data_IF_023313499015
#
_entry.id   IF_023313499015
#
_cell.length_a   1.000
_cell.length_b   1.000
_cell.length_c   1.000
_cell.angle_alpha   90.00
_cell.angle_beta   90.00
_cell.angle_gamma   90.00
#
_symmetry.space_group_name_H-M   'P 1'
#
loop_
_entity.id
_entity.type
_entity.pdbx_description
1 polymer ?
#
# COMPACT_ATOMS: atom_id res chain seq x y z
N UNK A 1 -115.52 -2.50 74.40
CA UNK A 1 -116.72 -3.83 74.08
C UNK A 1 -116.96 -4.22 72.86
N UNK A 2 -116.58 -5.33 72.39
CA UNK A 2 -116.97 -5.70 71.16
C UNK A 2 -115.92 -5.94 69.67
N UNK A 3 -115.17 -6.53 69.43
CA UNK A 3 -115.29 -7.75 68.93
C UNK A 3 -114.76 -7.46 66.97
N UNK A 4 -114.52 -8.30 66.49
CA UNK A 4 -114.42 -8.53 64.89
C UNK A 4 -115.00 -7.95 63.61
N UNK A 5 -114.85 -7.74 62.35
CA UNK A 5 -114.79 -8.52 61.57
C UNK A 5 -113.89 -8.26 60.58
N UNK A 6 -113.59 -9.41 59.68
CA UNK A 6 -112.86 -9.83 58.59
C UNK A 6 -113.16 -9.06 57.64
N UNK A 7 -111.83 -8.75 56.58
CA UNK A 7 -111.82 -9.18 55.06
C UNK A 7 -110.30 -9.00 54.79
N UNK A 8 -110.33 -9.86 54.02
CA UNK A 8 -109.11 -10.19 53.28
C UNK A 8 -109.43 -9.58 51.96
N UNK A 9 -108.57 -8.90 51.03
CA UNK A 9 -108.00 -8.55 49.48
C UNK A 9 -106.69 -9.18 49.86
N UNK A 10 -106.60 -8.88 48.59
CA UNK A 10 -104.83 -9.74 48.28
C UNK A 10 -104.18 -8.66 47.13
N UNK A 11 -102.84 -8.82 47.05
CA UNK A 11 -101.75 -8.62 46.19
C UNK A 11 -101.59 -7.47 45.62
N UNK A 12 -100.96 -6.77 45.01
CA UNK A 12 -99.43 -7.10 44.61
C UNK A 12 -98.29 -5.84 44.93
N UNK A 13 -97.25 -5.88 45.66
CA UNK A 13 -96.47 -5.61 45.85
C UNK A 13 -95.37 -4.81 44.86
N UNK A 14 -95.02 -3.53 44.80
CA UNK A 14 -93.99 -2.92 43.71
C UNK A 14 -93.45 -1.81 44.44
N UNK A 15 -92.15 -2.46 45.14
CA UNK A 15 -91.50 -0.90 45.96
C UNK A 15 -90.64 -0.11 44.74
N UNK A 16 -90.94 0.56 44.77
CA UNK A 16 -89.86 2.26 43.63
C UNK A 16 -88.92 2.00 44.65
N UNK A 17 -87.55 1.45 43.97
CA UNK A 17 -85.94 1.93 44.56
C UNK A 17 -85.20 2.91 43.57
N UNK A 18 -85.43 3.86 44.51
CA UNK A 18 -84.71 5.09 43.49
C UNK A 18 -83.08 4.65 43.05
N UNK A 19 -82.97 4.71 41.59
CA UNK A 19 -82.23 4.53 41.28
C UNK A 19 -80.62 5.12 41.01
N UNK A 20 -79.59 5.69 41.84
CA UNK A 20 -78.99 6.75 41.82
C UNK A 20 -77.72 6.45 40.33
N UNK A 21 -77.57 6.74 39.55
CA UNK A 21 -77.32 6.47 38.20
C UNK A 21 -75.96 7.35 38.69
N UNK A 22 -74.61 6.32 38.90
CA UNK A 22 -73.44 6.73 38.89
C UNK A 22 -73.09 6.56 37.53
N UNK A 23 -72.65 8.02 36.91
CA UNK A 23 -72.04 7.62 35.71
C UNK A 23 -70.80 6.94 36.00
N UNK A 24 -70.99 6.16 34.97
CA UNK A 24 -69.39 5.28 34.53
C UNK A 24 -69.31 6.06 33.22
N UNK A 25 -67.65 6.82 33.98
CA UNK A 25 -67.21 7.74 32.71
C UNK A 25 -66.46 6.54 32.02
N UNK A 26 -65.94 6.65 30.97
CA UNK A 26 -65.34 5.36 30.48
C UNK A 26 -63.94 6.01 30.81
N UNK A 27 -63.38 5.18 31.93
CA UNK A 27 -61.81 4.90 31.83
C UNK A 27 -61.48 4.66 30.61
N UNK A 28 -61.00 5.48 29.98
CA UNK A 28 -60.32 5.66 28.43
C UNK A 28 -58.95 4.83 29.25
N UNK A 29 -58.09 3.69 29.60
CA UNK A 29 -57.47 2.68 29.22
C UNK A 29 -56.32 3.11 28.46
N UNK A 30 -55.70 4.58 28.84
CA UNK A 30 -54.09 4.67 28.01
C UNK A 30 -53.99 3.42 28.04
N UNK A 31 -54.36 2.97 26.75
CA UNK A 31 -52.68 1.84 25.80
C UNK A 31 -51.80 2.70 26.13
N UNK A 32 -50.55 2.99 27.17
CA UNK A 32 -49.40 3.21 27.12
C UNK A 32 -48.73 2.43 26.07
N UNK A 33 -48.45 2.73 24.51
CA UNK A 33 -47.82 1.79 23.69
C UNK A 33 -46.67 1.99 24.10
N UNK A 34 -45.91 0.68 24.74
CA UNK A 34 -44.83 0.38 25.51
C UNK A 34 -43.63 1.22 24.17
N UNK A 35 -42.79 2.35 24.43
CA UNK A 35 -42.21 2.20 23.22
C UNK A 35 -41.72 1.64 22.46
N UNK A 36 -42.00 1.80 21.29
CA UNK A 36 -41.58 0.90 20.37
C UNK A 36 -39.74 0.71 20.35
N UNK A 37 -38.94 -0.26 20.99
CA UNK A 37 -37.97 0.09 21.61
C UNK A 37 -37.12 -0.56 20.05
N UNK A 38 -36.49 0.98 20.05
CA UNK A 38 -35.97 1.15 18.48
C UNK A 38 -34.50 0.47 18.35
N UNK A 39 -34.52 -0.52 17.74
CA UNK A 39 -33.44 -1.59 17.73
C UNK A 39 -32.02 -0.92 17.52
N UNK A 40 -31.13 -1.26 18.52
CA UNK A 40 -29.44 -1.04 18.75
C UNK A 40 -29.06 -1.51 17.55
N UNK A 41 -28.12 -0.17 16.37
CA UNK A 41 -27.67 -1.01 15.39
C UNK A 41 -26.36 0.00 15.29
N UNK A 42 -25.51 -0.84 15.48
CA UNK A 42 -24.35 -0.07 14.96
C UNK A 42 -23.75 0.09 13.22
N UNK A 43 -23.05 1.32 13.40
CA UNK A 43 -23.09 1.45 12.03
C UNK A 43 -22.13 1.51 12.14
N UNK A 44 -21.11 1.43 10.56
CA UNK A 44 -19.09 1.83 10.42
C UNK A 44 -19.39 3.72 9.40
N UNK A 45 -19.22 4.01 9.55
CA UNK A 45 -19.25 5.78 9.11
C UNK A 45 -18.08 6.01 8.29
N UNK A 46 -16.65 5.26 8.59
CA UNK A 46 -15.47 5.54 8.25
C UNK A 46 -14.60 4.26 8.04
N UNK A 47 -14.13 3.94 7.15
CA UNK A 47 -12.86 2.87 7.74
C UNK A 47 -12.08 3.15 6.26
N UNK A 48 -10.46 2.89 6.10
CA UNK A 48 -9.48 2.96 5.05
C UNK A 48 -10.01 1.65 4.56
N UNK A 49 -10.34 2.27 2.93
CA UNK A 49 -10.23 0.75 2.05
C UNK A 49 -9.35 0.29 2.13
N UNK A 50 -7.86 0.72 1.88
CA UNK A 50 -6.60 0.14 2.01
C UNK A 50 -5.44 0.77 2.91
N UNK A 51 -4.58 -0.02 3.54
CA UNK A 51 -3.41 0.62 4.50
C UNK A 51 -2.45 -0.27 3.82
N UNK A 52 -1.39 0.79 4.31
CA UNK A 52 0.06 -0.04 4.51
C UNK A 52 0.42 -0.89 5.50
N UNK A 53 1.36 -2.10 4.86
CA UNK A 53 1.60 -2.89 5.70
C UNK A 53 2.26 -2.41 7.02
N UNK A 54 2.02 -2.63 8.35
CA UNK A 54 2.47 -1.94 9.42
C UNK A 54 2.01 -0.67 9.94
N UNK A 55 0.93 -0.60 9.45
CA UNK A 55 0.39 0.97 9.10
C UNK A 55 -0.93 0.76 10.33
N UNK A 56 -1.12 2.05 10.96
CA UNK A 56 -2.79 1.43 11.76
C UNK A 56 -3.48 1.62 10.63
N UNK A 57 -5.08 1.26 10.74
CA UNK A 57 -6.70 1.77 10.44
C UNK A 57 -7.19 1.99 11.10
N UNK A 58 -7.69 3.11 11.04
CA UNK A 58 -8.55 4.14 12.10
C UNK A 58 -10.24 3.67 11.69
N UNK A 59 -10.74 3.36 12.12
CA UNK A 59 -12.43 2.80 11.76
C UNK A 59 -13.60 3.37 12.66
N UNK A 60 -14.26 4.24 12.63
CA UNK A 60 -15.26 5.45 13.24
C UNK A 60 -16.40 4.31 12.86
N UNK A 61 -17.25 4.81 13.73
CA UNK A 61 -18.72 4.03 13.85
C UNK A 61 -19.52 5.06 14.68
N UNK A 62 -21.09 4.64 14.19
CA UNK A 62 -21.28 5.02 15.73
C UNK A 62 -22.56 3.92 16.09
N UNK A 63 -23.04 4.36 17.45
CA UNK A 63 -24.50 3.26 17.85
C UNK A 63 -25.91 4.16 17.65
N UNK A 64 -26.85 3.66 16.25
CA UNK A 64 -28.14 3.95 16.26
C UNK A 64 -28.77 3.96 17.43
N UNK A 65 -29.63 4.76 18.18
CA UNK A 65 -30.78 4.16 19.20
C UNK A 65 -29.93 3.62 20.30
N UNK A 66 -28.69 3.94 20.40
CA UNK A 66 -27.87 3.68 21.54
C UNK A 66 -27.90 4.55 22.81
N UNK A 67 -27.42 4.60 23.72
CA UNK A 67 -26.80 5.48 25.02
C UNK A 67 -25.58 5.03 25.14
N UNK A 68 -24.83 6.30 26.15
CA UNK A 68 -23.87 6.73 26.33
C UNK A 68 -23.30 5.51 27.16
N UNK A 69 -21.86 4.83 27.09
CA UNK A 69 -21.63 4.04 27.33
C UNK A 69 -22.30 2.17 27.11
N UNK A 70 -22.53 2.15 26.53
CA UNK A 70 -23.42 1.82 25.22
C UNK A 70 -21.71 0.44 25.07
N UNK A 71 -21.28 -0.72 25.01
CA UNK A 71 -20.24 -1.29 24.45
C UNK A 71 -20.32 -1.72 23.22
N UNK A 72 -19.66 -1.49 22.06
CA UNK A 72 -19.39 -1.76 20.77
C UNK A 72 -18.21 -2.89 21.03
N UNK A 73 -18.77 -4.36 19.57
CA UNK A 73 -17.58 -5.15 19.78
C UNK A 73 -17.15 -4.50 18.18
N UNK A 74 -15.45 -4.66 17.91
CA UNK A 74 -14.80 -4.59 16.95
C UNK A 74 -14.68 -6.30 16.85
N UNK A 75 -15.15 -6.58 15.29
CA UNK A 75 -15.07 -8.13 15.09
C UNK A 75 -14.41 -7.65 13.67
N UNK A 76 -13.10 -9.19 13.60
CA UNK A 76 -12.37 -9.27 12.14
C UNK A 76 -12.46 -10.56 11.69
N UNK A 77 -12.95 -10.74 10.50
CA UNK A 77 -12.76 -11.54 9.44
C UNK A 77 -11.23 -11.57 8.49
N UNK A 78 -10.59 -12.83 8.97
CA UNK A 78 -9.63 -13.37 8.52
C UNK A 78 -10.27 -14.15 6.69
N UNK A 79 -9.68 -14.14 5.74
CA UNK A 79 -9.95 -15.06 4.74
C UNK A 79 -10.04 -16.47 4.90
N UNK A 80 -10.99 -16.83 4.80
CA UNK A 80 -11.37 -18.04 5.11
C UNK A 80 -11.79 -18.61 6.24
N UNK A 81 -12.11 -17.29 7.58
CA UNK A 81 -11.72 -17.35 9.00
C UNK A 81 -12.87 -16.93 9.51
N UNK A 82 -13.78 -17.73 10.60
CA UNK A 82 -15.52 -16.67 10.85
C UNK A 82 -15.10 -15.41 11.61
N UNK A 83 -15.73 -14.69 11.80
CA UNK A 83 -15.99 -13.71 12.88
C UNK A 83 -15.14 -13.69 14.23
N UNK A 84 -14.12 -12.65 14.97
CA UNK A 84 -13.75 -12.99 15.96
C UNK A 84 -13.44 -11.38 16.17
N UNK A 85 -13.64 -11.69 17.76
CA UNK A 85 -14.19 -9.93 18.35
C UNK A 85 -12.62 -10.14 18.69
N UNK A 86 -12.40 -8.43 18.39
CA UNK A 86 -10.95 -8.20 18.45
C UNK A 86 -10.55 -6.96 19.46
N UNK A 87 -11.38 -6.25 19.28
CA UNK A 87 -12.09 -5.41 20.42
C UNK A 87 -13.02 -5.19 21.14
N UNK A 88 -13.01 -4.61 22.28
CA UNK A 88 -14.57 -4.01 22.52
C UNK A 88 -14.06 -2.53 23.24
N UNK A 89 -14.84 -1.35 22.89
CA UNK A 89 -15.00 0.08 23.93
C UNK A 89 -16.72 0.46 23.85
N UNK A 90 -16.96 1.56 25.11
CA UNK A 90 -18.05 1.81 24.86
C UNK A 90 -18.05 2.97 23.93
N UNK A 91 -19.09 3.35 23.53
CA UNK A 91 -19.74 4.08 22.83
C UNK A 91 -19.30 5.81 23.99
N UNK A 92 -19.02 6.89 22.99
CA UNK A 92 -18.92 8.41 23.79
C UNK A 92 -20.46 8.71 24.07
N UNK A 93 -20.52 9.99 24.65
CA UNK A 93 -21.79 10.72 24.67
C UNK A 93 -22.51 11.20 23.83
N UNK A 94 -21.79 11.16 22.53
CA UNK A 94 -22.45 11.12 20.71
C UNK A 94 -22.92 9.68 20.28
N UNK A 95 -22.75 8.97 21.29
CA UNK A 95 -22.92 8.09 20.23
C UNK A 95 -21.92 7.37 19.66
N UNK A 96 -21.07 8.19 19.05
CA UNK A 96 -19.63 7.82 19.06
C UNK A 96 -18.66 6.80 19.14
N UNK A 97 -17.68 5.85 18.45
CA UNK A 97 -16.71 5.25 18.40
C UNK A 97 -15.58 5.27 17.52
N UNK A 98 -14.05 5.25 18.20
CA UNK A 98 -13.41 4.97 17.29
C UNK A 98 -12.29 3.80 17.35
N UNK A 99 -12.28 3.03 16.78
CA UNK A 99 -11.32 1.89 16.89
C UNK A 99 -9.79 2.08 16.38
N UNK A 100 -8.66 1.75 16.74
CA UNK A 100 -7.15 2.01 16.00
C UNK A 100 -6.78 0.11 16.12
N UNK A 101 -6.50 0.09 15.38
CA UNK A 101 -6.47 -1.36 14.48
C UNK A 101 -5.02 -1.72 14.13
N UNK A 102 -4.29 -2.12 15.08
CA UNK A 102 -2.37 -2.57 15.18
C UNK A 102 -2.14 -3.16 13.95
N UNK A 103 -2.99 -4.30 14.42
CA UNK A 103 -1.91 -5.92 13.55
C UNK A 103 -2.60 -5.59 12.29
N UNK A 104 -1.71 -5.54 10.99
CA UNK A 104 -2.72 -5.24 9.92
C UNK A 104 -1.64 -5.90 8.84
N UNK A 105 -1.16 -6.88 9.15
CA UNK A 105 -0.25 -8.12 8.40
C UNK A 105 -1.04 -8.50 6.85
N UNK A 106 -2.57 -8.25 7.12
CA UNK A 106 -3.13 -9.64 6.41
C UNK A 106 -4.24 -8.29 6.21
N UNK A 107 -5.32 -8.35 4.69
CA UNK A 107 -6.50 -8.19 4.54
C UNK A 107 -7.52 -8.75 5.37
N UNK A 108 -8.18 -8.05 5.81
CA UNK A 108 -9.53 -8.84 6.43
C UNK A 108 -10.97 -8.05 6.45
N UNK A 109 -11.86 -8.08 7.11
CA UNK A 109 -13.13 -7.75 7.05
C UNK A 109 -12.98 -7.55 7.93
N UNK A 110 -13.92 -6.44 8.25
CA UNK A 110 -13.99 -5.89 10.09
C UNK A 110 -15.89 -5.63 9.62
N UNK A 111 -16.43 -5.60 10.87
CA UNK A 111 -17.69 -5.26 11.60
C UNK A 111 -18.05 -4.89 13.03
N UNK A 112 -18.93 -3.76 13.22
CA UNK A 112 -19.41 -3.32 14.85
C UNK A 112 -20.28 -4.59 15.13
N UNK A 113 -20.30 -4.91 16.23
CA UNK A 113 -21.70 -5.66 16.76
C UNK A 113 -21.65 -5.09 18.43
N UNK A 114 -23.59 -4.80 18.67
CA UNK A 114 -23.98 -4.61 19.88
C UNK A 114 -24.05 -6.10 19.85
N UNK A 115 -24.53 -6.19 21.35
CA UNK A 115 -24.87 -7.10 22.06
C UNK A 115 -25.53 -6.74 23.24
N UNK A 116 -27.06 -6.90 23.19
CA UNK A 116 -27.85 -6.63 24.68
C UNK A 116 -27.95 -8.01 25.70
N UNK A 117 -27.47 -7.90 26.96
CA UNK A 117 -27.24 -8.62 27.52
C UNK A 117 -28.37 -9.08 28.42
N UNK A 118 -29.22 -8.33 28.58
CA UNK A 118 -30.76 -8.25 28.70
C UNK A 118 -31.61 -9.42 27.96
N UNK A 119 -31.49 -9.21 26.67
CA UNK A 119 -32.52 -9.99 25.62
C UNK A 119 -31.67 -10.88 25.09
N UNK A 120 -30.59 -10.56 25.00
CA UNK A 120 -29.48 -11.80 25.03
C UNK A 120 -29.35 -11.69 23.02
N UNK A 121 -29.77 -10.73 22.80
CA UNK A 121 -30.04 -10.70 20.90
C UNK A 121 -28.34 -9.38 20.41
N UNK A 122 -27.97 -9.47 19.54
CA UNK A 122 -27.37 -8.81 18.48
C UNK A 122 -27.61 -8.42 17.41
N UNK A 123 -26.92 -7.44 17.61
CA UNK A 123 -26.85 -6.47 16.00
C UNK A 123 -25.59 -6.38 15.45
N UNK A 124 -25.75 -6.34 14.24
CA UNK A 124 -23.95 -5.77 13.68
C UNK A 124 -24.44 -5.03 12.22
N UNK A 125 -23.15 -4.12 12.06
CA UNK A 125 -22.51 -3.22 11.09
C UNK A 125 -22.74 -4.03 9.70
N UNK A 126 -22.82 -3.78 8.57
CA UNK A 126 -22.34 -4.12 7.23
C UNK A 126 -20.69 -4.16 7.29
N UNK A 127 -20.60 -5.16 7.05
CA UNK A 127 -18.64 -5.48 6.65
C UNK A 127 -17.77 -4.84 5.74
N UNK A 128 -16.95 -3.65 5.97
CA UNK A 128 -15.90 -3.33 5.34
C UNK A 128 -14.43 -4.20 5.39
N UNK A 129 -13.95 -4.13 4.27
CA UNK A 129 -13.00 -4.63 3.94
C UNK A 129 -11.90 -3.85 3.47
N UNK A 130 -10.85 -4.04 4.68
CA UNK A 130 -9.30 -3.28 4.63
C UNK A 130 -8.72 -3.98 3.83
N UNK A 131 -7.84 -2.99 2.86
CA UNK A 131 -6.56 -4.09 2.49
C UNK A 131 -5.26 -3.64 2.41
N UNK A 132 -4.75 -4.94 2.62
CA UNK A 132 -3.66 -4.30 2.82
C UNK A 132 -2.31 -4.43 1.64
N UNK A 133 -1.69 -2.80 1.83
CA UNK A 133 -0.82 -2.99 0.38
C UNK A 133 0.42 -3.59 1.57
N UNK A 134 1.06 -4.47 0.42
CA UNK A 134 2.82 -5.29 1.10
C UNK A 134 4.01 -3.90 0.57
N UNK A 135 4.75 -4.22 1.57
CA UNK A 135 5.67 -3.03 1.62
C UNK A 135 7.23 -4.34 0.65
N UNK A 136 7.67 -3.94 -0.68
CA UNK A 136 8.19 -4.36 -0.94
C UNK A 136 9.45 -3.46 -1.34
N UNK A 137 10.91 -4.11 -1.04
CA UNK A 137 12.23 -3.80 -1.10
C UNK A 137 13.38 -4.26 -1.97
N UNK A 138 13.91 -3.79 -3.16
CA UNK A 138 14.56 -4.43 -3.80
C UNK A 138 15.72 -4.35 -4.21
N UNK A 139 16.73 -4.56 -4.69
CA UNK A 139 18.11 -3.89 -5.24
C UNK A 139 18.81 -4.62 -6.59
N UNK A 140 19.71 -3.96 -7.31
CA UNK A 140 20.38 -4.21 -8.24
C UNK A 140 21.44 -4.28 -8.54
N UNK A 141 22.37 -4.91 -8.53
CA UNK A 141 23.68 -4.90 -7.93
C UNK A 141 24.57 -5.85 -9.14
N UNK A 142 25.64 -5.44 -9.89
CA UNK A 142 26.00 -3.96 -9.72
C UNK A 142 24.94 -3.07 -10.84
N UNK A 143 25.04 -1.66 -10.57
CA UNK A 143 24.21 -0.69 -11.39
C UNK A 143 25.10 -0.24 -12.45
N UNK A 144 26.29 -0.81 -12.94
CA UNK A 144 27.37 -0.31 -13.70
C UNK A 144 27.86 -1.94 -14.45
N UNK A 145 27.37 -1.94 -15.58
CA UNK A 145 28.19 -3.40 -16.16
C UNK A 145 28.14 -3.31 -17.66
N UNK A 146 29.12 -4.10 -17.71
CA UNK A 146 29.11 -4.39 -19.69
C UNK A 146 27.88 -5.39 -19.93
N UNK A 147 27.51 -5.40 -21.41
CA UNK A 147 26.70 -6.10 -22.05
C UNK A 147 27.68 -6.92 -21.99
N UNK A 148 26.45 -8.02 -21.88
CA UNK A 148 26.69 -9.46 -21.34
C UNK A 148 26.78 -10.03 -19.87
N UNK A 149 26.99 -8.97 -19.09
CA UNK A 149 27.29 -9.29 -17.62
C UNK A 149 26.01 -9.71 -16.78
N UNK A 150 26.09 -10.55 -15.61
CA UNK A 150 25.26 -11.03 -15.23
C UNK A 150 24.82 -10.20 -13.97
N UNK A 151 23.60 -9.58 -13.70
CA UNK A 151 23.24 -8.81 -12.56
C UNK A 151 22.54 -9.51 -11.06
N UNK A 152 22.91 -9.12 -9.97
CA UNK A 152 21.93 -9.98 -9.02
C UNK A 152 20.51 -9.18 -8.99
N UNK A 153 19.24 -9.16 -8.97
CA UNK A 153 18.05 -8.42 -7.79
C UNK A 153 18.24 -9.35 -6.69
N UNK A 154 18.31 -8.97 -5.91
CA UNK A 154 17.81 -9.27 -4.13
C UNK A 154 16.68 -7.80 -3.45
N UNK A 155 15.81 -9.20 -2.76
CA UNK A 155 14.97 -7.97 -2.30
C UNK A 155 14.37 -8.73 -0.78
N UNK A 156 13.24 -8.02 -0.33
CA UNK A 156 12.70 -8.75 0.47
C UNK A 156 10.75 -7.66 0.02
N UNK A 157 9.94 -8.64 0.57
CA UNK A 157 8.47 -8.54 0.34
C UNK A 157 7.36 -8.85 1.78
N UNK A 158 6.94 -8.20 2.48
CA UNK A 158 6.58 -7.99 3.28
C UNK A 158 4.47 -8.10 3.09
N UNK A 159 3.96 -8.48 3.94
CA UNK A 159 4.41 -9.77 5.22
C UNK A 159 4.96 -10.50 4.54
N UNK A 160 6.45 -11.26 5.27
CA UNK A 160 6.84 -12.59 4.99
C UNK A 160 6.14 -13.66 4.98
N UNK A 161 5.77 -14.46 4.23
CA UNK A 161 4.44 -15.66 3.57
C UNK A 161 5.82 -16.02 2.83
N UNK A 162 5.95 -17.27 3.03
CA UNK A 162 6.41 -18.57 1.80
C UNK A 162 5.86 -18.38 0.66
N UNK A 163 6.54 -19.14 -0.44
CA UNK A 163 5.60 -19.22 -1.54
C UNK A 163 5.21 -18.51 -2.27
N UNK A 164 5.59 -16.95 -1.84
CA UNK A 164 5.02 -15.60 -3.09
C UNK A 164 6.18 -15.57 -3.73
N UNK A 165 5.28 -15.58 -5.44
CA UNK A 165 6.20 -15.27 -6.72
C UNK A 165 6.13 -14.13 -6.47
N UNK A 166 7.66 -13.13 -6.86
CA UNK A 166 7.75 -12.12 -7.62
C UNK A 166 8.37 -12.35 -8.95
N UNK A 167 7.88 -11.49 -9.73
CA UNK A 167 8.52 -11.07 -10.88
C UNK A 167 8.98 -10.10 -11.73
N UNK A 168 10.42 -10.12 -12.06
CA UNK A 168 11.44 -9.45 -11.95
C UNK A 168 11.33 -8.96 -13.58
N UNK A 169 11.13 -7.85 -14.18
CA UNK A 169 10.72 -7.36 -15.66
C UNK A 169 12.13 -6.49 -16.37
N UNK A 170 12.66 -6.27 -17.27
CA UNK A 170 13.31 -5.42 -18.00
C UNK A 170 12.22 -4.82 -19.23
N UNK A 171 12.59 -3.25 -18.93
CA UNK A 171 12.19 -2.45 -20.07
C UNK A 171 12.94 -2.71 -21.55
N UNK A 172 12.27 -3.13 -22.55
CA UNK A 172 12.91 -3.16 -23.67
C UNK A 172 11.90 -2.82 -24.51
N UNK A 173 12.32 -1.87 -25.75
CA UNK A 173 11.37 -1.63 -26.70
C UNK A 173 10.00 -1.17 -26.63
N UNK A 174 9.96 -0.22 -25.39
CA UNK A 174 8.66 0.28 -25.18
C UNK A 174 7.63 -0.85 -23.79
N UNK A 175 8.75 -1.83 -23.57
CA UNK A 175 7.59 -2.84 -23.07
C UNK A 175 8.19 -3.66 -21.86
N UNK A 176 7.56 -3.79 -20.84
CA UNK A 176 7.79 -4.54 -19.55
C UNK A 176 7.79 -6.09 -20.13
N UNK A 177 9.70 -6.87 -20.06
CA UNK A 177 9.52 -8.12 -20.08
C UNK A 177 9.51 -8.80 -19.29
N UNK A 178 9.02 -10.11 -18.30
CA UNK A 178 9.96 -10.82 -17.39
C UNK A 178 11.11 -10.89 -18.03
N UNK A 179 11.95 -11.42 -17.10
CA UNK A 179 13.37 -11.88 -17.44
C UNK A 179 13.59 -12.90 -15.82
N UNK A 180 12.69 -12.83 -15.13
CA UNK A 180 13.07 -13.89 -13.90
C UNK A 180 11.94 -14.16 -12.73
N UNK A 181 11.46 -15.13 -12.35
CA UNK A 181 10.08 -15.61 -11.61
C UNK A 181 10.53 -15.87 -10.03
N UNK A 182 11.57 -15.55 -8.94
CA UNK A 182 11.99 -16.04 -7.70
C UNK A 182 10.47 -15.98 -6.86
N UNK A 183 10.53 -17.41 -6.07
CA UNK A 183 9.77 -17.48 -4.97
C UNK A 183 10.36 -16.59 -3.76
N UNK A 184 9.22 -15.95 -3.33
CA UNK A 184 9.86 -15.82 -1.77
C UNK A 184 10.08 -16.64 -1.05
N UNK A 185 11.34 -16.99 0.40
CA UNK A 185 11.34 -17.31 1.33
C UNK A 185 10.50 -16.99 2.58
N UNK A 186 11.17 -16.92 3.65
CA UNK A 186 11.12 -15.93 4.57
C UNK A 186 10.24 -14.35 4.63
N UNK A 187 9.95 -14.30 2.94
CA UNK A 187 9.51 -13.17 2.64
C UNK A 187 10.96 -12.47 1.63
N UNK A 188 12.84 -13.12 2.08
CA UNK A 188 12.98 -12.63 0.86
C UNK A 188 13.65 -13.62 -0.47
N UNK A 189 13.44 -12.49 -1.44
CA UNK A 189 14.14 -13.59 -2.64
C UNK A 189 15.46 -12.80 -3.72
N UNK A 190 15.88 -13.85 -4.10
CA UNK A 190 17.40 -13.11 -5.34
C UNK A 190 16.94 -13.74 -6.62
N UNK A 191 17.21 -13.41 -7.47
CA UNK A 191 17.07 -13.86 -9.20
C UNK A 191 18.73 -13.14 -9.86
N UNK A 192 19.55 -14.05 -10.34
CA UNK A 192 20.54 -13.59 -11.47
C UNK A 192 19.94 -13.06 -12.88
N UNK A 193 20.13 -12.15 -13.39
CA UNK A 193 19.54 -11.70 -14.70
C UNK A 193 20.87 -11.23 -15.51
N UNK A 194 20.43 -11.44 -17.33
CA UNK A 194 21.35 -10.86 -18.05
C UNK A 194 20.96 -9.58 -18.87
N UNK A 195 22.18 -8.72 -18.50
CA UNK A 195 22.68 -7.34 -19.16
C UNK A 195 22.85 -7.25 -20.66
N UNK A 196 21.94 -7.23 -21.27
CA UNK A 196 22.18 -7.16 -22.96
C UNK A 196 21.82 -5.68 -23.40
N UNK A 197 22.91 -5.47 -24.10
CA UNK A 197 22.47 -4.54 -25.39
C UNK A 197 22.71 -2.71 -24.14
N UNK A 198 22.55 -1.79 -24.71
CA UNK A 198 23.55 -0.65 -24.12
C UNK A 198 22.83 1.07 -23.21
N UNK A 199 23.03 1.30 -22.79
CA UNK A 199 22.17 2.29 -22.46
C UNK A 199 21.11 2.20 -21.07
N UNK A 200 20.67 2.97 -20.47
CA UNK A 200 19.83 3.02 -19.58
C UNK A 200 18.83 2.04 -19.45
N UNK A 201 18.72 1.44 -18.58
CA UNK A 201 17.55 -0.42 -18.30
C UNK A 201 16.90 0.13 -16.59
N UNK A 202 15.76 0.33 -17.21
CA UNK A 202 14.56 -0.42 -16.35
C UNK A 202 14.21 -1.56 -15.69
N UNK A 203 13.99 -1.46 -14.74
CA UNK A 203 14.04 -3.21 -14.28
C UNK A 203 12.81 -3.29 -12.54
N UNK A 204 11.86 -3.63 -13.46
CA UNK A 204 10.73 -3.76 -12.16
C UNK A 204 10.67 -4.83 -11.68
N UNK A 205 10.99 -4.69 -10.65
CA UNK A 205 10.45 -5.78 -9.17
C UNK A 205 8.84 -5.84 -8.67
N UNK A 206 8.18 -6.64 -9.40
CA UNK A 206 6.84 -6.98 -8.65
C UNK A 206 5.86 -8.09 -8.08
N UNK A 207 5.45 -7.71 -7.20
CA UNK A 207 4.49 -8.74 -6.74
C UNK A 207 3.38 -8.72 -6.96
N UNK A 208 2.50 -9.77 -7.37
CA UNK A 208 1.30 -9.44 -8.02
C UNK A 208 -0.17 -9.24 -7.15
N UNK A 209 0.21 -9.69 -5.84
CA UNK A 209 -0.91 -9.41 -5.38
C UNK A 209 -1.37 -10.73 -4.49
N UNK A 210 -1.94 -11.78 -3.43
CA UNK A 210 -2.62 -13.05 -3.29
C UNK A 210 -3.85 -12.07 -2.21
N UNK A 211 -4.08 -13.35 -1.98
CA UNK A 211 -5.82 -12.92 -0.94
C UNK A 211 -5.10 -12.32 -0.14
N UNK A 212 -4.17 -12.03 0.68
CA UNK A 212 -3.60 -11.74 1.91
C UNK A 212 -3.39 -9.82 1.67
N UNK A 213 -3.14 -10.14 0.12
CA UNK A 213 -2.00 -8.37 -0.04
C UNK A 213 -2.48 -8.14 -1.55
N UNK A 214 -2.81 -6.41 -1.47
CA UNK A 214 -2.44 -5.97 -2.66
C UNK A 214 -1.69 -6.34 -3.61
N UNK A 215 -1.61 -5.75 -4.63
CA UNK A 215 -0.09 -5.94 -5.61
C UNK A 215 0.62 -4.57 -5.05
N UNK A 216 2.29 -5.22 -5.85
CA UNK A 216 3.36 -4.07 -5.59
C UNK A 216 4.23 -3.88 -6.70
N UNK A 217 4.33 -2.55 -6.70
CA UNK A 217 5.65 -2.72 -7.66
C UNK A 217 6.86 -2.18 -7.34
N UNK A 218 8.23 -2.41 -7.78
CA UNK A 218 9.54 -1.09 -7.55
C UNK A 218 10.26 -0.91 -8.32
N UNK A 219 10.83 0.19 -9.05
CA UNK A 219 11.43 0.34 -10.17
C UNK A 219 12.44 0.39 -9.69
N UNK A 220 13.85 0.05 -10.13
CA UNK A 220 15.06 0.63 -10.29
C UNK A 220 15.83 0.61 -11.54
N UNK A 221 16.83 0.99 -11.94
CA UNK A 221 17.70 1.75 -12.79
C UNK A 221 19.39 0.87 -12.67
N UNK A 222 19.63 -0.24 -13.92
CA UNK A 222 21.08 0.18 -14.05
C UNK A 222 21.41 0.86 -15.39
N UNK A 223 22.99 0.94 -15.49
CA UNK A 223 23.34 1.03 -17.27
C UNK A 223 24.43 0.14 -17.36
N UNK A 224 24.18 -0.34 -18.47
CA UNK A 224 24.99 -1.34 -19.77
C UNK A 224 25.35 -0.53 -20.56
N UNK A 225 26.83 -0.68 -20.63
CA UNK A 225 27.97 -0.60 -21.51
C UNK A 225 28.64 -1.30 -22.67
N UNK A 226 28.67 -0.58 -23.29
CA UNK A 226 28.79 -1.51 -24.75
C UNK A 226 30.41 -1.40 -24.89
N UNK A 227 31.57 -2.27 -25.38
CA UNK A 227 32.95 -2.66 -25.36
C UNK A 227 33.13 -1.52 -26.19
N UNK A 228 34.05 -0.86 -26.16
CA UNK A 228 35.10 0.00 -26.97
C UNK A 228 36.54 0.20 -26.90
N UNK A 229 37.69 0.80 -27.53
CA UNK A 229 39.12 0.28 -27.47
C UNK A 229 39.17 1.90 -27.31
N UNK A 230 39.91 2.31 -26.30
CA UNK A 230 40.61 3.74 -25.50
C UNK A 230 41.98 3.74 -25.69
N UNK A 231 42.52 4.93 -25.39
CA UNK A 231 43.50 5.52 -25.20
C UNK A 231 43.27 6.90 -24.11
N UNK A 232 44.43 7.29 -23.73
CA UNK A 232 44.60 8.29 -23.37
C UNK A 232 45.70 9.99 -23.52
N UNK A 233 45.33 10.84 -23.14
CA UNK A 233 46.03 12.51 -23.62
C UNK A 233 46.01 13.50 -22.32
N UNK A 234 47.25 14.15 -22.54
CA UNK A 234 47.11 15.18 -21.90
C UNK A 234 48.47 15.87 -21.54
N UNK A 235 49.35 15.00 -21.28
CA UNK A 235 50.50 15.73 -20.72
C UNK A 235 51.30 15.87 -22.70
N UNK A 236 52.19 17.22 -22.84
CA UNK A 236 52.18 17.36 -23.99
C UNK A 236 51.43 18.12 -24.94
N UNK A 237 50.13 18.23 -24.48
CA UNK A 237 48.76 18.88 -24.88
C UNK A 237 48.04 19.72 -23.76
N UNK A 238 48.68 20.16 -22.56
CA UNK A 238 48.26 20.99 -21.67
C UNK A 238 48.36 22.45 -22.03
N UNK A 239 47.65 23.62 -21.39
CA UNK A 239 47.42 24.65 -22.31
C UNK A 239 47.13 24.65 -23.56
N UNK A 240 46.94 24.15 -24.62
CA UNK A 240 46.58 23.98 -25.87
C UNK A 240 44.73 24.29 -25.70
N UNK A 241 44.52 24.63 -26.83
CA UNK A 241 42.97 24.76 -27.02
C UNK A 241 42.36 23.34 -28.00
N UNK A 242 41.62 23.10 -27.12
CA UNK A 242 41.05 21.44 -27.73
C UNK A 242 40.14 22.07 -28.81
N UNK A 243 39.41 21.01 -29.98
CA UNK A 243 38.48 21.20 -31.24
C UNK A 243 36.94 22.16 -30.75
N UNK A 244 36.98 21.43 -29.58
CA UNK A 244 35.60 22.36 -28.68
C UNK A 244 35.90 23.40 -27.85
N UNK A 245 37.00 24.10 -28.33
CA UNK A 245 37.38 26.05 -28.17
C UNK A 245 37.86 25.63 -26.62
N UNK A 246 37.79 24.56 -25.57
CA UNK A 246 38.46 24.99 -24.08
C UNK A 246 39.88 24.71 -24.00
N UNK A 247 40.07 25.62 -23.18
CA UNK A 247 41.88 25.13 -22.91
C UNK A 247 42.15 23.52 -21.94
N UNK A 248 42.80 22.71 -22.21
CA UNK A 248 43.22 21.60 -22.01
C UNK A 248 43.98 21.57 -20.80
N UNK A 249 43.93 21.80 -19.43
CA UNK A 249 44.12 21.51 -17.85
C UNK A 249 44.73 20.11 -17.41
N UNK A 250 45.62 19.45 -16.76
CA UNK A 250 45.74 18.59 -15.92
C UNK A 250 44.37 18.30 -15.17
N UNK A 251 43.49 19.53 -14.65
CA UNK A 251 41.82 19.14 -14.40
C UNK A 251 40.79 18.75 -15.41
N UNK A 252 41.16 18.71 -16.44
CA UNK A 252 40.01 18.82 -17.33
C UNK A 252 39.46 17.71 -17.56
N UNK A 253 38.31 17.56 -17.35
CA UNK A 253 37.60 16.62 -17.30
C UNK A 253 36.84 16.44 -18.74
N UNK A 254 37.04 15.29 -19.68
CA UNK A 254 36.35 15.16 -21.06
C UNK A 254 36.93 13.89 -21.47
N UNK A 255 36.32 13.73 -22.92
CA UNK A 255 37.14 12.39 -23.91
C UNK A 255 37.16 13.10 -25.22
N UNK A 256 38.13 12.71 -25.98
CA UNK A 256 38.11 13.00 -27.49
C UNK A 256 36.90 11.65 -28.35
N UNK A 257 35.92 12.51 -29.19
CA UNK A 257 35.30 11.87 -29.85
C UNK A 257 35.41 12.14 -31.33
N UNK A 258 35.45 11.16 -32.16
CA UNK A 258 35.78 11.83 -33.85
C UNK A 258 34.64 12.41 -34.03
N UNK A 259 33.09 11.84 -33.92
CA UNK A 259 31.69 12.20 -34.58
C UNK A 259 30.93 13.38 -33.78
N UNK A 260 30.91 12.68 -32.39
CA UNK A 260 29.66 13.38 -31.37
C UNK A 260 29.78 14.85 -30.68
N UNK A 261 29.12 15.53 -31.06
CA UNK A 261 28.91 16.99 -30.77
C UNK A 261 29.65 17.33 -29.39
N UNK A 262 30.44 18.41 -29.35
CA UNK A 262 30.91 19.07 -28.26
C UNK A 262 29.75 18.76 -27.14
N UNK A 263 30.37 18.99 -25.90
CA UNK A 263 29.18 18.54 -24.85
C UNK A 263 28.77 17.31 -24.70
N UNK A 264 28.73 16.52 -25.50
CA UNK A 264 27.74 15.38 -25.15
C UNK A 264 28.15 14.52 -24.18
N UNK A 265 27.54 14.30 -23.25
CA UNK A 265 27.90 13.33 -21.99
C UNK A 265 28.09 11.88 -21.99
N UNK A 266 29.17 11.26 -22.07
CA UNK A 266 29.29 10.07 -22.34
C UNK A 266 29.73 9.65 -21.17
N UNK A 267 28.49 8.32 -20.79
CA UNK A 267 29.02 7.12 -19.50
C UNK A 267 30.29 6.43 -19.52
N UNK A 268 31.13 6.25 -18.76
CA UNK A 268 32.32 5.83 -18.88
C UNK A 268 32.43 4.12 -17.89
N UNK A 269 32.67 3.16 -18.30
CA UNK A 269 33.15 2.35 -17.34
C UNK A 269 34.53 1.57 -17.12
N UNK A 270 35.24 1.15 -16.33
CA UNK A 270 36.07 0.49 -16.28
C UNK A 270 36.38 -0.13 -15.19
N UNK A 271 37.01 -1.38 -15.15
CA UNK A 271 37.15 -1.89 -14.08
C UNK A 271 36.25 -1.66 -12.57
N UNK A 272 34.77 -1.87 -13.14
CA UNK A 272 33.64 -1.18 -11.80
C UNK A 272 33.66 0.35 -11.58
N UNK A 273 34.43 0.85 -11.97
CA UNK A 273 34.76 2.33 -11.69
C UNK A 273 33.84 3.02 -12.75
N UNK A 274 33.04 3.99 -12.84
CA UNK A 274 32.63 4.92 -13.95
C UNK A 274 32.15 6.33 -13.63
N UNK A 275 32.23 7.13 -14.55
CA UNK A 275 32.18 8.41 -14.88
C UNK A 275 31.48 8.78 -15.80
N UNK A 276 30.52 10.35 -15.28
CA UNK A 276 30.18 11.05 -16.92
C UNK A 276 30.69 11.95 -17.05
N UNK A 277 31.21 12.14 -18.62
CA UNK A 277 32.32 13.39 -18.91
C UNK A 277 31.69 13.58 -20.15
N UNK A 278 32.05 15.13 -20.11
CA UNK A 278 31.62 15.72 -21.71
C UNK A 278 32.91 15.17 -22.73
N UNK A 279 31.98 15.18 -24.07
CA UNK A 279 32.96 15.08 -25.40
C UNK A 279 33.58 17.13 -25.32
N UNK A 280 34.87 16.98 -25.47
CA UNK A 280 35.52 18.22 -25.22
C UNK A 280 36.54 18.13 -26.34
N UNK A 281 37.15 17.43 -27.57
CA UNK A 281 37.79 17.43 -28.49
C UNK A 281 38.14 16.57 -29.75
N UNK A 282 38.37 16.36 -30.59
CA UNK A 282 38.22 15.35 -31.45
C UNK A 282 39.49 14.49 -31.71
N UNK A 283 39.02 13.66 -32.65
CA UNK A 283 39.96 12.16 -32.83
C UNK A 283 39.43 10.59 -31.58
N UNK A 284 40.48 10.12 -30.91
CA UNK A 284 41.06 9.43 -31.74
C UNK A 284 41.52 9.67 -33.02
N UNK A 285 42.51 9.87 -34.17
CA UNK A 285 42.50 9.35 -35.44
C UNK A 285 43.58 7.95 -35.45
N UNK A 286 44.12 7.57 -34.21
CA UNK A 286 44.20 6.22 -34.10
C UNK A 286 43.44 5.16 -34.33
N UNK A 287 43.71 3.63 -34.18
CA UNK A 287 42.62 2.75 -34.15
C UNK A 287 42.00 2.97 -32.94
N UNK A 288 41.97 3.89 -32.08
CA UNK A 288 40.85 3.44 -30.78
C UNK A 288 39.33 4.50 -30.78
N UNK A 289 38.33 4.33 -30.31
CA UNK A 289 37.38 4.85 -30.63
C UNK A 289 37.34 6.33 -29.69
N UNK A 290 37.90 6.29 -28.57
CA UNK A 290 38.02 7.48 -27.46
C UNK A 290 39.05 7.51 -27.08
N UNK A 291 39.00 8.72 -26.76
CA UNK A 291 40.47 9.30 -25.76
C UNK A 291 40.21 9.81 -24.83
N UNK A 292 40.57 9.65 -23.45
CA UNK A 292 40.71 9.78 -21.98
C UNK A 292 41.33 11.07 -22.17
N UNK A 293 41.12 12.19 -21.38
CA UNK A 293 41.95 12.91 -20.60
C UNK A 293 42.03 12.52 -19.91
N UNK A 294 44.07 12.92 -19.80
CA UNK A 294 44.31 12.26 -18.26
C UNK A 294 43.79 12.34 -17.35
N UNK A 295 42.99 13.21 -16.74
CA UNK A 295 41.96 13.50 -15.65
C UNK A 295 40.92 12.23 -15.26
N UNK A 296 40.29 12.18 -16.55
CA UNK A 296 39.24 11.02 -16.83
C UNK A 296 39.99 9.58 -16.83
N UNK A 297 40.96 9.56 -17.44
CA UNK A 297 41.81 7.86 -16.99
C UNK A 297 42.10 7.80 -15.90
N UNK A 298 42.62 8.83 -14.89
CA UNK A 298 42.99 9.08 -13.23
C UNK A 298 41.61 8.81 -12.99
N UNK A 299 41.26 9.20 -12.94
CA UNK A 299 39.43 8.39 -12.45
C UNK A 299 38.95 7.05 -12.65
N UNK A 300 39.24 6.65 -13.88
CA UNK A 300 38.95 5.50 -14.21
C UNK A 300 39.49 4.29 -13.24
N UNK A 301 41.17 5.05 -13.10
CA UNK A 301 42.42 4.12 -12.63
C UNK A 301 42.84 3.42 -14.10
N UNK A 302 42.32 3.98 -15.55
CA UNK A 302 42.62 3.85 -16.51
C UNK A 302 43.82 3.96 -17.11
N UNK A 303 45.03 2.93 -17.26
CA UNK A 303 46.51 3.36 -18.11
C UNK A 303 47.05 2.48 -19.68
N UNK A 304 47.06 4.03 -20.33
CA UNK A 304 47.69 3.23 -21.52
C UNK A 304 46.53 2.91 -22.40
N UNK A 305 46.31 1.65 -23.02
CA UNK A 305 45.37 1.17 -23.81
C UNK A 305 44.36 0.32 -23.43
N UNK A 306 43.09 0.26 -23.80
CA UNK A 306 42.55 -0.75 -24.15
C UNK A 306 41.16 -0.73 -23.72
N UNK A 307 40.28 -1.65 -23.74
CA UNK A 307 39.18 -1.61 -23.56
C UNK A 307 37.95 -1.15 -22.43
N UNK A 308 37.68 -0.14 -22.91
CA UNK A 308 36.54 0.37 -21.89
C UNK A 308 35.40 0.06 -22.33
N UNK A 309 33.97 0.60 -21.13
CA UNK A 309 32.44 0.09 -21.41
C UNK A 309 32.10 1.75 -21.81
N UNK A 310 31.19 2.07 -22.60
CA UNK A 310 30.67 3.01 -23.10
C UNK A 310 28.99 2.99 -23.52
N UNK A 311 28.72 3.97 -22.95
CA UNK A 311 27.06 4.78 -22.89
C UNK A 311 27.00 5.87 -23.31
N UNK A 312 27.20 6.15 -24.24
CA UNK A 312 27.01 8.07 -25.40
C UNK A 312 25.71 8.60 -25.13
#
# INVERSE_FOLDING_TARGET
MYRDSWSRAARVVAGLAATVVIGAAPAYAQTETLPETTERTPVIDRAPARVGFDRDALIRGHLKNGAPGDTLALQRRDPNRAWRVVARKPVDRDNEILFRVQDRRRTAGYRLVYRDEVEKTSTASDGVRIRVRPRLRARVAPRHVMSGATVTVRGRLWPSVTGRRVVIQKWIRGRWRSVANPYAGDGTFSARIGAKGEGRKGIRIRFGGDRLNTRRASVRKMRVYGPSEATWYGPGFYGNRTACGRRLTRDTLGVAHRRLPCGTLVNILYRGRSVAVPVIDRGPYSSANWDLTSRTARRLDFSGRGTIGVDP
#
